data_IF_197172619057
#
_entry.id   IF_197172619057
#
_cell.length_a   1.000
_cell.length_b   1.000
_cell.length_c   1.000
_cell.angle_alpha   90.00
_cell.angle_beta   90.00
_cell.angle_gamma   90.00
#
_symmetry.space_group_name_H-M   'P 1'
#
loop_
_entity.id
_entity.type
_entity.pdbx_description
1 polymer ?
#
# COMPACT_ATOMS: atom_id res chain seq x y z
N UNK A 1 -16.70 -33.90 -37.48
CA UNK A 1 -15.45 -34.01 -38.46
C UNK A 1 -14.66 -32.44 -38.26
N UNK A 2 -13.35 -32.16 -37.84
CA UNK A 2 -12.17 -32.98 -37.34
C UNK A 2 -11.51 -32.53 -36.69
N UNK A 3 -11.04 -33.23 -35.42
CA UNK A 3 -10.41 -32.29 -34.51
C UNK A 3 -9.00 -32.18 -34.79
N UNK A 4 -8.38 -30.91 -34.22
CA UNK A 4 -7.04 -31.11 -34.12
C UNK A 4 -6.62 -30.64 -32.56
N UNK A 5 -6.06 -31.22 -31.45
CA UNK A 5 -5.41 -31.33 -30.21
C UNK A 5 -3.82 -31.24 -30.58
N UNK A 6 -3.02 -31.15 -29.70
CA UNK A 6 -1.71 -31.38 -29.04
C UNK A 6 -0.60 -30.28 -30.12
N UNK A 7 0.17 -29.73 -29.46
CA UNK A 7 1.32 -30.69 -28.48
C UNK A 7 1.89 -29.63 -27.22
N UNK A 8 1.69 -30.51 -25.81
CA UNK A 8 2.83 -30.05 -25.01
C UNK A 8 3.99 -30.94 -25.24
N UNK A 9 5.38 -30.39 -24.96
CA UNK A 9 6.54 -30.89 -24.51
C UNK A 9 6.65 -30.51 -23.18
N UNK A 10 6.64 -31.69 -22.42
CA UNK A 10 7.09 -32.11 -21.03
C UNK A 10 8.29 -32.74 -21.63
N UNK A 11 9.72 -32.71 -20.84
CA UNK A 11 10.51 -33.37 -21.07
C UNK A 11 11.39 -33.02 -19.32
N UNK A 12 11.65 -34.43 -18.63
CA UNK A 12 12.19 -34.75 -17.49
C UNK A 12 13.42 -35.00 -17.36
N UNK A 13 13.97 -34.67 -16.38
CA UNK A 13 15.42 -35.06 -16.08
C UNK A 13 15.98 -34.74 -14.55
N UNK A 14 15.30 -34.55 -13.20
CA UNK A 14 16.01 -35.95 -12.44
C UNK A 14 17.03 -35.18 -12.05
N UNK A 15 17.28 -34.90 -10.78
CA UNK A 15 18.00 -35.66 -9.65
C UNK A 15 18.22 -34.71 -8.22
N UNK A 16 17.65 -35.39 -7.33
CA UNK A 16 17.15 -35.79 -5.73
C UNK A 16 18.53 -36.28 -5.15
N UNK A 17 19.00 -35.32 -4.01
CA UNK A 17 19.91 -36.13 -3.16
C UNK A 17 19.41 -35.64 -1.82
N UNK A 18 19.43 -37.15 -1.60
CA UNK A 18 19.15 -37.62 0.13
C UNK A 18 19.75 -36.83 1.24
N UNK A 19 18.66 -36.99 2.04
CA UNK A 19 18.73 -36.19 3.60
C UNK A 19 19.05 -37.56 4.44
N UNK A 20 20.16 -37.30 4.67
CA UNK A 20 20.44 -37.79 6.17
C UNK A 20 21.94 -36.69 7.47
N UNK A 21 21.03 -35.98 8.34
CA UNK A 21 22.05 -35.67 9.87
C UNK A 21 23.63 -34.99 9.79
N UNK A 22 23.38 -34.30 10.85
CA UNK A 22 24.51 -33.87 11.14
C UNK A 22 24.69 -32.19 11.78
N UNK A 23 24.53 -32.16 13.28
CA UNK A 23 25.10 -30.59 13.77
C UNK A 23 24.22 -29.39 14.33
N UNK A 24 24.17 -29.05 15.28
CA UNK A 24 23.32 -28.25 15.76
C UNK A 24 24.63 -27.36 15.70
N UNK A 25 24.86 -25.71 15.57
CA UNK A 25 25.28 -24.81 15.72
C UNK A 25 24.91 -23.23 15.42
N UNK A 26 24.10 -23.41 16.46
CA UNK A 26 23.21 -21.78 15.93
C UNK A 26 24.17 -20.73 16.30
N UNK A 27 24.91 -20.51 15.34
CA UNK A 27 25.24 -19.09 15.15
C UNK A 27 24.24 -18.06 14.25
N UNK A 28 23.70 -17.31 15.81
CA UNK A 28 23.00 -15.93 15.43
C UNK A 28 23.74 -15.09 14.57
N UNK A 29 23.91 -15.05 13.19
CA UNK A 29 24.41 -13.72 12.25
C UNK A 29 23.40 -13.14 12.44
N UNK A 30 23.96 -11.46 13.02
CA UNK A 30 23.47 -9.93 13.07
C UNK A 30 22.23 -9.71 11.93
N UNK A 31 21.45 -9.85 11.64
CA UNK A 31 20.51 -10.30 10.63
C UNK A 31 21.12 -8.47 9.99
N UNK A 32 22.29 -8.07 8.79
CA UNK A 32 22.92 -7.22 8.32
C UNK A 32 21.77 -6.69 7.55
N UNK A 33 21.70 -5.07 7.98
CA UNK A 33 20.90 -4.07 7.30
C UNK A 33 21.11 -4.30 6.26
N UNK A 34 20.21 -4.82 4.80
CA UNK A 34 19.88 -5.09 3.69
C UNK A 34 19.22 -3.60 3.23
N UNK A 35 19.82 -2.52 3.09
CA UNK A 35 19.65 -1.28 2.42
C UNK A 35 17.81 -0.95 1.42
N UNK A 36 17.96 -2.16 1.37
CA UNK A 36 16.14 -2.09 0.32
C UNK A 36 15.49 -3.01 1.08
N UNK A 37 14.80 -2.67 1.90
CA UNK A 37 13.82 -3.62 2.89
C UNK A 37 12.23 -2.80 1.86
N UNK A 38 12.33 -3.93 0.43
CA UNK A 38 11.16 -3.91 -0.31
C UNK A 38 9.65 -3.50 0.60
N UNK A 39 9.24 -2.10 0.63
CA UNK A 39 8.06 -1.81 1.26
C UNK A 39 6.92 -2.60 0.86
N UNK A 40 5.86 -3.20 1.37
CA UNK A 40 4.81 -4.31 1.24
C UNK A 40 3.79 -3.70 0.73
N UNK A 41 3.29 -3.69 -0.13
CA UNK A 41 1.76 -3.77 -0.71
C UNK A 41 0.62 -4.44 0.63
N UNK A 42 -0.46 -3.90 1.13
CA UNK A 42 -1.01 -4.61 2.14
C UNK A 42 -2.42 -4.10 2.31
N UNK A 43 -2.54 -2.58 1.66
CA UNK A 43 -3.57 -1.91 2.23
C UNK A 43 -5.18 -2.59 1.05
N UNK A 44 -4.79 -3.18 -0.25
CA UNK A 44 -5.60 -4.12 -0.58
C UNK A 44 -6.85 -2.70 -1.40
N UNK A 45 -5.84 -1.57 -1.62
CA UNK A 45 -6.31 -0.48 -2.33
C UNK A 45 -5.54 0.28 -2.80
N UNK A 46 -5.51 1.10 -4.09
CA UNK A 46 -4.12 1.53 -4.11
C UNK A 46 -4.16 2.94 -3.68
N UNK A 47 -5.62 3.31 -3.38
CA UNK A 47 -5.68 4.80 -2.54
C UNK A 47 -4.89 4.23 -0.84
N UNK A 48 -5.18 3.30 -0.38
CA UNK A 48 -4.46 2.71 1.30
C UNK A 48 -2.85 2.26 0.70
N UNK A 49 -2.46 1.91 -0.39
CA UNK A 49 -1.24 1.70 -0.35
C UNK A 49 -0.10 2.58 -0.54
N UNK A 50 -0.99 3.78 -1.45
CA UNK A 50 -0.27 5.13 -1.26
C UNK A 50 -0.10 5.90 0.13
N UNK A 51 -0.98 5.62 1.00
CA UNK A 51 -1.20 5.92 2.58
C UNK A 51 0.00 5.72 3.22
N UNK A 52 0.02 4.10 2.73
CA UNK A 52 1.10 3.30 3.30
C UNK A 52 2.59 3.40 2.84
N UNK A 53 3.28 4.59 1.81
CA UNK A 53 4.17 4.27 1.25
C UNK A 53 5.17 5.32 2.40
N UNK A 54 4.45 5.65 3.97
CA UNK A 54 5.22 6.08 4.62
C UNK A 54 5.48 5.40 6.14
N UNK A 55 6.14 4.90 6.68
CA UNK A 55 6.16 4.09 7.82
C UNK A 55 6.90 4.60 9.11
N UNK A 56 6.71 4.34 10.34
CA UNK A 56 5.33 3.93 10.43
C UNK A 56 4.70 5.06 10.22
N UNK A 57 3.03 4.75 9.92
CA UNK A 57 2.06 6.05 9.38
C UNK A 57 1.35 6.60 10.72
N UNK A 58 1.90 7.56 11.24
CA UNK A 58 1.69 7.86 13.02
C UNK A 58 1.83 9.37 12.61
N UNK A 59 0.75 10.30 12.84
CA UNK A 59 0.90 11.37 12.92
C UNK A 59 1.10 11.93 14.32
N UNK A 60 2.82 12.69 14.17
CA UNK A 60 3.04 13.14 15.23
C UNK A 60 3.58 11.98 15.88
N UNK A 61 4.10 10.95 15.61
CA UNK A 61 5.02 9.85 15.99
C UNK A 61 6.50 10.29 16.13
N UNK A 62 7.36 9.15 15.75
CA UNK A 62 8.41 8.73 15.59
C UNK A 62 8.86 9.42 14.50
N UNK A 63 10.23 9.43 14.15
CA UNK A 63 10.54 9.20 12.61
C UNK A 63 9.99 8.72 11.82
N UNK A 64 9.55 9.26 11.00
CA UNK A 64 8.55 8.30 9.66
C UNK A 64 9.79 8.20 8.59
N UNK A 65 9.56 7.14 7.96
CA UNK A 65 10.10 6.76 6.52
C UNK A 65 9.69 7.04 5.36
N UNK A 66 9.28 7.86 4.53
CA UNK A 66 9.08 8.10 3.31
C UNK A 66 9.55 7.33 2.62
N UNK A 67 8.60 6.45 1.56
CA UNK A 67 9.27 5.81 0.41
C UNK A 67 9.08 6.19 -1.15
N UNK A 68 8.35 7.79 -0.99
CA UNK A 68 8.36 8.49 -2.21
C UNK A 68 8.45 9.65 -2.17
N UNK A 69 10.32 9.42 -2.70
CA UNK A 69 10.63 11.28 -2.21
C UNK A 69 11.37 11.53 -3.62
N UNK A 70 11.27 10.67 -4.28
CA UNK A 70 11.54 11.38 -6.32
C UNK A 70 10.99 10.85 -7.12
N UNK A 71 10.37 11.69 -8.12
CA UNK A 71 9.71 10.83 -9.93
C UNK A 71 9.94 9.65 -9.80
N UNK A 72 11.37 9.00 -9.50
CA UNK A 72 11.39 7.14 -10.08
C UNK A 72 11.07 6.63 -9.57
N UNK A 73 10.78 7.11 -7.90
CA UNK A 73 10.10 5.93 -6.83
C UNK A 73 8.76 5.88 -7.40
N UNK A 74 8.11 6.79 -7.77
CA UNK A 74 7.06 7.06 -7.82
C UNK A 74 6.35 6.44 -9.06
N UNK A 75 7.19 6.35 -10.05
CA UNK A 75 6.95 5.52 -11.15
C UNK A 75 7.01 3.82 -11.12
N UNK A 76 8.30 4.15 -10.46
CA UNK A 76 8.71 2.24 -9.89
C UNK A 76 7.58 1.64 -9.16
N UNK A 77 7.38 2.51 -8.05
CA UNK A 77 5.75 2.30 -7.43
C UNK A 77 4.87 1.86 -7.64
N UNK A 78 3.84 2.51 -8.76
CA UNK A 78 2.91 2.70 -9.25
C UNK A 78 2.80 1.42 -10.53
N UNK A 79 4.09 1.06 -10.78
CA UNK A 79 4.29 -0.01 -12.12
C UNK A 79 4.34 -1.39 -10.89
N UNK A 80 4.87 -1.68 -9.31
CA UNK A 80 4.50 -2.50 -8.99
C UNK A 80 3.25 -2.93 -8.25
N UNK A 81 2.52 -1.56 -7.71
CA UNK A 81 1.05 -2.04 -7.27
C UNK A 81 0.05 -2.57 -8.87
N UNK A 82 0.70 -2.36 -10.12
CA UNK A 82 -0.36 -2.39 -10.99
C UNK A 82 -1.15 -1.06 -11.49
N UNK A 83 -0.70 -0.35 -10.74
CA UNK A 83 -1.75 1.73 -10.65
C UNK A 83 -1.75 1.74 -12.19
N UNK A 84 -0.18 1.39 -13.12
CA UNK A 84 0.35 1.69 -14.22
C UNK A 84 0.47 0.27 -14.94
N UNK A 85 0.24 -0.07 -16.48
CA UNK A 85 1.13 -0.94 -16.97
C UNK A 85 2.13 -0.75 -17.63
N UNK A 86 2.84 -1.82 -18.47
CA UNK A 86 4.28 -1.22 -19.62
C UNK A 86 3.53 -0.21 -20.56
N UNK A 87 2.79 0.45 -20.86
CA UNK A 87 2.28 1.28 -22.03
C UNK A 87 2.37 2.34 -21.10
N UNK A 88 1.70 2.69 -19.98
CA UNK A 88 1.43 3.86 -19.34
C UNK A 88 3.44 4.16 -18.90
N UNK A 89 3.67 2.97 -18.10
CA UNK A 89 4.90 3.55 -18.09
C UNK A 89 5.95 3.94 -19.30
N UNK A 90 5.93 3.27 -19.86
CA UNK A 90 6.83 4.30 -21.13
C UNK A 90 6.31 5.71 -21.56
N UNK A 91 5.05 5.82 -21.61
CA UNK A 91 4.47 7.14 -21.84
C UNK A 91 4.96 8.46 -20.87
N UNK A 92 4.86 7.35 -19.57
CA UNK A 92 4.93 8.42 -18.73
C UNK A 92 6.57 9.17 -18.29
N UNK A 93 7.77 7.85 -18.32
CA UNK A 93 8.79 7.65 -18.55
C UNK A 93 9.36 9.29 -19.62
N UNK A 94 9.18 8.72 -20.64
CA UNK A 94 9.01 9.64 -21.50
C UNK A 94 9.01 11.38 -21.83
N UNK A 95 7.62 11.34 -21.11
CA UNK A 95 7.42 12.60 -20.57
C UNK A 95 7.97 13.23 -20.01
N UNK A 96 8.12 12.21 -18.94
CA UNK A 96 8.97 13.02 -17.40
C UNK A 96 10.57 12.93 -17.79
N UNK A 97 11.52 12.67 -18.45
CA UNK A 97 12.51 12.11 -19.25
C UNK A 97 12.52 14.12 -20.01
N UNK A 98 11.65 14.41 -20.78
CA UNK A 98 11.59 15.21 -21.74
C UNK A 98 11.23 16.52 -20.83
N UNK A 99 10.58 15.95 -19.71
CA UNK A 99 9.80 17.54 -19.20
C UNK A 99 10.19 17.29 -17.49
N UNK A 100 11.28 16.98 -16.55
CA UNK A 100 11.74 17.43 -15.52
C UNK A 100 10.38 17.78 -14.73
N UNK A 101 10.42 18.94 -15.24
CA UNK A 101 9.47 19.61 -13.89
C UNK A 101 7.98 19.34 -13.74
N UNK A 102 7.48 18.65 -14.81
CA UNK A 102 6.72 17.97 -15.05
C UNK A 102 6.18 16.56 -13.97
N UNK A 103 7.71 15.87 -13.85
CA UNK A 103 7.39 14.67 -12.74
C UNK A 103 7.28 15.04 -11.58
N UNK A 104 8.02 16.02 -11.06
CA UNK A 104 7.81 16.82 -9.94
C UNK A 104 6.81 16.85 -9.70
N UNK A 105 5.92 18.16 -10.63
CA UNK A 105 4.54 18.42 -10.21
C UNK A 105 4.01 17.35 -10.18
N UNK A 106 3.54 16.24 -10.76
CA UNK A 106 3.23 15.35 -10.17
C UNK A 106 3.66 14.37 -9.18
N UNK A 107 4.73 14.36 -8.63
CA UNK A 107 5.13 13.80 -7.71
C UNK A 107 4.44 14.93 -5.94
N UNK A 108 4.43 15.93 -6.57
CA UNK A 108 3.58 16.78 -5.31
C UNK A 108 2.47 16.65 -5.24
N UNK A 109 1.49 16.57 -6.28
CA UNK A 109 0.37 16.28 -6.57
C UNK A 109 0.20 15.13 -5.99
N UNK A 110 0.96 14.26 -6.23
CA UNK A 110 0.36 12.20 -5.21
C UNK A 110 1.19 12.44 -4.22
N UNK A 111 1.87 13.18 -3.51
CA UNK A 111 2.25 13.60 -1.87
C UNK A 111 0.85 14.57 -1.35
N UNK A 112 0.22 15.34 -1.84
CA UNK A 112 -0.98 15.94 -1.88
C UNK A 112 -1.90 15.08 -1.39
N UNK A 113 -2.45 14.50 -2.31
CA UNK A 113 -3.02 13.00 -2.31
C UNK A 113 -3.08 11.94 -1.29
N UNK A 114 -1.98 11.83 -1.30
CA UNK A 114 -1.74 11.06 -0.07
C UNK A 114 -2.15 11.72 1.43
N UNK A 115 -1.19 12.96 1.79
CA UNK A 115 -1.94 13.38 2.89
C UNK A 115 -3.17 13.66 3.08
N UNK A 116 -3.89 13.77 2.25
CA UNK A 116 -5.50 14.42 2.02
C UNK A 116 -6.31 13.20 2.47
N UNK A 117 -5.82 11.85 1.48
CA UNK A 117 -6.36 10.41 1.97
C UNK A 117 -5.96 9.95 3.52
N UNK A 118 -4.91 10.27 3.71
CA UNK A 118 -5.06 9.74 5.05
C UNK A 118 -5.35 10.67 6.02
N UNK A 119 -5.77 11.81 5.82
CA UNK A 119 -6.20 12.97 6.88
C UNK A 119 -7.97 12.62 6.59
N UNK A 120 -8.38 11.81 5.93
CA UNK A 120 -9.89 11.52 5.40
C UNK A 120 -9.78 10.35 6.02
N UNK A 121 -9.16 9.11 6.06
CA UNK A 121 -8.94 7.95 5.65
C UNK A 121 -8.96 7.25 7.78
N UNK A 122 -7.85 7.93 8.03
CA UNK A 122 -7.20 7.56 9.25
C UNK A 122 -8.33 7.40 10.72
N UNK A 123 -8.87 8.52 10.45
CA UNK A 123 -10.12 8.84 11.49
C UNK A 123 -11.21 8.01 11.68
N UNK A 124 -10.98 7.22 10.10
CA UNK A 124 -12.37 6.37 9.85
C UNK A 124 -12.40 4.87 9.98
N UNK A 125 -10.73 4.68 10.12
CA UNK A 125 -10.28 3.24 10.04
C UNK A 125 -10.73 2.04 11.90
N UNK A 126 -11.15 1.50 11.84
CA UNK A 126 -10.96 0.66 13.13
C UNK A 126 -9.79 0.39 13.58
N UNK A 127 -9.08 0.99 14.92
CA UNK A 127 -7.95 0.42 16.01
C UNK A 127 -7.18 1.72 15.08
N UNK A 128 -7.93 2.77 14.96
CA UNK A 128 -6.34 4.18 14.78
C UNK A 128 -6.31 4.90 16.08
N UNK A 129 -5.15 5.32 16.28
CA UNK A 129 -5.22 6.18 17.57
C UNK A 129 -5.13 7.35 16.87
N UNK A 130 -6.24 7.78 16.79
CA UNK A 130 -6.04 9.50 16.00
C UNK A 130 -5.41 10.09 17.49
N UNK A 131 -4.71 11.10 17.29
CA UNK A 131 -4.16 11.91 18.28
C UNK A 131 -4.69 12.68 18.50
N UNK A 132 -5.52 13.42 19.96
CA UNK A 132 -6.11 13.91 20.69
C UNK A 132 -5.74 15.61 20.41
N UNK A 133 -4.65 15.63 19.69
CA UNK A 133 -4.27 16.95 19.69
C UNK A 133 -3.56 17.90 18.36
N UNK A 134 -3.68 16.55 16.99
CA UNK A 134 -2.73 16.63 16.10
C UNK A 134 -3.50 17.43 14.58
N UNK A 135 -4.33 17.51 14.32
CA UNK A 135 -5.90 18.22 13.85
C UNK A 135 -5.92 19.56 13.60
N UNK A 136 -4.58 20.44 13.41
CA UNK A 136 -4.59 21.60 12.66
C UNK A 136 -5.40 21.85 11.55
N UNK A 137 -5.77 20.61 10.51
CA UNK A 137 -6.78 20.96 9.53
C UNK A 137 -8.34 20.27 10.01
N UNK A 138 -8.66 21.53 9.56
CA UNK A 138 -10.26 20.96 9.74
C UNK A 138 -10.85 19.97 9.23
N UNK A 139 -11.82 18.53 9.22
CA UNK A 139 -11.68 17.45 8.72
C UNK A 139 -12.35 18.04 7.30
N UNK A 140 -12.97 19.02 7.27
CA UNK A 140 -13.71 19.86 5.39
C UNK A 140 -12.46 20.17 4.85
N UNK A 141 -11.76 20.57 5.32
CA UNK A 141 -10.11 21.06 4.64
C UNK A 141 -9.74 19.56 3.42
N UNK A 142 -9.70 18.66 4.59
CA UNK A 142 -8.82 17.33 3.48
C UNK A 142 -9.67 16.95 2.43
N UNK A 143 -11.27 16.88 2.81
CA UNK A 143 -12.08 16.60 1.50
C UNK A 143 -12.15 17.47 0.36
N UNK A 144 -11.98 18.70 0.94
CA UNK A 144 -11.56 20.18 -0.16
C UNK A 144 -10.65 19.45 -0.53
N UNK A 145 -9.38 19.60 -0.63
CA UNK A 145 -7.82 19.19 -1.25
C UNK A 145 -8.54 17.88 -2.11
N UNK A 146 -8.98 17.02 -1.36
CA UNK A 146 -9.29 15.23 -2.20
C UNK A 146 -9.99 16.26 -3.31
N UNK A 147 -10.73 16.74 -3.51
CA UNK A 147 -12.17 17.29 -4.63
C UNK A 147 -11.20 18.31 -5.24
N UNK A 148 -10.68 19.14 -4.93
CA UNK A 148 -10.27 20.19 -5.81
C UNK A 148 -9.07 19.14 -6.76
N UNK A 149 -7.99 18.21 -6.27
CA UNK A 149 -7.29 16.95 -7.45
C UNK A 149 -8.31 16.27 -8.30
N UNK A 150 -9.15 15.65 -7.61
CA UNK A 150 -10.08 14.94 -8.13
C UNK A 150 -11.02 15.86 -9.44
N UNK A 151 -11.42 17.11 -8.82
CA UNK A 151 -11.66 17.86 -10.31
C UNK A 151 -10.80 18.16 -11.29
N UNK A 152 -9.57 18.51 -10.74
CA UNK A 152 -8.43 18.46 -12.15
C UNK A 152 -8.34 16.95 -12.84
N UNK A 153 -8.25 15.78 -11.94
CA UNK A 153 -8.27 14.70 -13.19
C UNK A 153 -9.31 14.94 -13.75
N UNK A 154 -10.48 15.04 -13.18
CA UNK A 154 -11.50 15.05 -14.16
C UNK A 154 -11.75 15.55 -15.33
N UNK A 155 -11.46 16.86 -15.24
CA UNK A 155 -11.16 17.90 -15.95
C UNK A 155 -10.18 17.54 -17.36
N UNK A 156 -9.55 16.60 -17.20
CA UNK A 156 -8.56 15.76 -17.74
C UNK A 156 -8.74 14.12 -18.25
N UNK A 157 -9.98 13.63 -17.91
CA UNK A 157 -10.33 12.46 -18.37
C UNK A 157 -11.38 12.75 -19.78
N UNK A 158 -11.62 11.06 -20.04
CA UNK A 158 -12.33 11.34 -21.02
C UNK A 158 -13.08 9.93 -21.38
N UNK A 159 -14.19 10.30 -22.03
CA UNK A 159 -15.54 9.25 -22.49
C UNK A 159 -14.91 8.64 -23.71
N UNK A 160 -14.95 7.56 -24.01
CA UNK A 160 -14.52 6.39 -24.40
C UNK A 160 -15.56 5.86 -24.97
N UNK A 161 -16.49 6.10 -26.45
CA UNK A 161 -17.16 4.83 -26.66
C UNK A 161 -17.02 2.97 -26.54
N UNK A 162 -17.18 2.50 -25.79
CA UNK A 162 -16.99 0.93 -25.65
C UNK A 162 -18.53 0.05 -25.85
N UNK A 163 -18.90 -0.29 -26.82
CA UNK A 163 -19.91 -0.60 -27.46
C UNK A 163 -20.00 -2.46 -26.38
N UNK A 164 -18.74 -3.01 -26.75
CA UNK A 164 -18.58 -4.22 -25.85
C UNK A 164 -18.61 -4.14 -24.41
N UNK A 165 -19.04 -3.00 -23.65
CA UNK A 165 -19.35 -3.11 -22.26
C UNK A 165 -20.63 -3.77 -21.44
N UNK A 166 -20.82 -4.93 -20.71
CA UNK A 166 -21.69 -5.47 -19.91
C UNK A 166 -22.77 -4.41 -19.37
N UNK A 167 -22.47 -3.03 -19.02
CA UNK A 167 -23.54 -1.69 -18.78
C UNK A 167 -22.90 -0.61 -19.38
N UNK A 168 -23.95 0.30 -19.57
CA UNK A 168 -23.62 1.51 -20.35
C UNK A 168 -23.02 1.16 -21.77
N UNK A 169 -22.69 2.46 -22.78
CA UNK A 169 -21.85 2.52 -23.85
C UNK A 169 -20.89 3.26 -24.03
N UNK A 170 -20.12 3.52 -22.58
CA UNK A 170 -19.11 4.13 -22.77
C UNK A 170 -18.50 3.82 -21.50
N UNK A 171 -16.61 3.90 -21.50
CA UNK A 171 -16.01 3.94 -20.62
C UNK A 171 -15.26 5.63 -20.27
N UNK A 172 -15.64 5.81 -19.11
CA UNK A 172 -14.70 7.06 -18.56
C UNK A 172 -13.00 6.62 -18.06
N UNK A 173 -12.69 6.97 -19.03
CA UNK A 173 -10.85 6.85 -19.20
C UNK A 173 -10.11 8.43 -18.33
N UNK A 174 -9.46 7.91 -17.34
CA UNK A 174 -8.60 8.53 -15.99
C UNK A 174 -7.52 8.55 -16.41
N UNK A 175 -6.52 9.38 -16.83
CA UNK A 175 -4.83 9.60 -16.52
C UNK A 175 -4.75 9.59 -18.07
N UNK A 176 -5.43 10.25 -18.78
CA UNK A 176 -5.09 10.59 -20.54
C UNK A 176 -4.06 11.33 -20.52
N UNK A 177 -3.29 12.02 -19.66
CA UNK A 177 -2.40 12.90 -19.70
C UNK A 177 -1.23 12.08 -19.22
N UNK A 178 -0.20 11.46 -20.36
CA UNK A 178 1.22 10.80 -18.97
C UNK A 178 1.84 11.78 -18.21
N UNK A 179 1.59 12.99 -18.26
CA UNK A 179 2.20 13.96 -16.96
C UNK A 179 1.62 14.00 -15.82
N UNK A 180 0.34 13.76 -15.69
CA UNK A 180 -0.68 13.57 -14.32
C UNK A 180 -1.35 12.04 -13.96
N UNK A 181 -0.93 11.45 -15.33
CA UNK A 181 -1.41 9.91 -15.42
C UNK A 181 -1.80 9.37 -13.94
N UNK A 182 -0.55 8.84 -13.31
CA UNK A 182 0.08 8.81 -11.91
C UNK A 182 -1.43 9.33 -10.50
N UNK A 183 -1.03 10.80 -10.46
CA UNK A 183 -1.71 11.47 -9.79
C UNK A 183 -3.43 11.43 -9.68
N UNK A 184 -3.76 10.99 -11.18
CA UNK A 184 -4.89 11.46 -11.86
C UNK A 184 -6.04 9.64 -11.13
N UNK A 185 -5.39 8.65 -11.45
CA UNK A 185 -5.44 7.47 -10.64
C UNK A 185 -6.06 7.38 -9.67
N UNK A 186 -4.96 7.86 -8.78
CA UNK A 186 -4.80 7.92 -7.43
C UNK A 186 -5.95 8.79 -6.69
N UNK A 187 -6.25 9.98 -7.40
CA UNK A 187 -7.42 10.65 -7.13
C UNK A 187 -8.88 10.18 -7.04
N UNK A 188 -9.20 9.42 -8.18
CA UNK A 188 -10.28 9.19 -8.94
C UNK A 188 -10.41 7.72 -7.74
N UNK A 189 -9.42 6.74 -7.32
CA UNK A 189 -9.37 5.68 -6.59
C UNK A 189 -9.67 6.27 -5.15
N UNK A 190 -8.87 7.38 -4.52
CA UNK A 190 -9.57 7.64 -3.12
C UNK A 190 -10.99 8.49 -3.19
N UNK A 191 -11.16 8.48 -3.86
CA UNK A 191 -13.26 9.41 -4.36
C UNK A 191 -13.57 8.37 -4.13
N UNK A 192 -13.60 6.62 -4.60
CA UNK A 192 -13.96 5.42 -4.80
C UNK A 192 -14.38 5.09 -3.70
N UNK A 193 -13.17 4.88 -3.09
CA UNK A 193 -13.30 4.34 -1.83
C UNK A 193 -13.75 5.05 -0.81
N UNK A 194 -13.98 6.40 -0.88
CA UNK A 194 -14.24 7.04 -0.17
C UNK A 194 -15.98 7.17 0.18
N UNK A 195 -16.45 6.65 -1.11
CA UNK A 195 -18.02 6.54 -1.58
C UNK A 195 -18.04 5.14 -1.68
N UNK A 196 -17.15 4.34 -1.30
CA UNK A 196 -17.08 3.09 -1.40
C UNK A 196 -18.27 1.82 -0.18
N UNK A 197 -18.80 0.89 -0.09
CA UNK A 197 -19.01 0.24 0.23
C UNK A 197 -17.92 -0.27 1.54
N UNK A 198 -16.63 -0.56 0.88
CA UNK A 198 -15.76 -1.04 1.43
C UNK A 198 -14.74 -0.49 1.91
N UNK A 199 -15.05 0.89 2.39
CA UNK A 199 -14.80 1.89 3.96
C UNK A 199 -14.90 1.65 5.13
N UNK A 200 -16.04 0.35 5.61
CA UNK A 200 -16.70 -0.77 6.21
C UNK A 200 -15.45 -1.07 6.71
N UNK A 201 -14.63 -1.80 5.92
CA UNK A 201 -13.47 -2.60 5.90
C UNK A 201 -12.66 -2.22 6.14
N UNK A 202 -12.26 -1.15 7.03
CA UNK A 202 -10.99 -0.10 7.09
C UNK A 202 -10.74 -0.32 8.43
N UNK A 203 -9.20 -0.53 8.27
CA UNK A 203 -8.57 -1.64 9.55
C UNK A 203 -7.32 -0.26 9.68
N UNK A 204 -6.79 -0.32 11.04
CA UNK A 204 -5.32 0.44 10.90
C UNK A 204 -4.83 -0.39 12.04
N UNK A 205 -3.60 -0.68 11.35
CA UNK A 205 -2.51 -1.42 12.23
C UNK A 205 -2.24 -1.01 13.76
N UNK A 206 -2.55 -1.85 14.32
CA UNK A 206 -2.29 -1.54 15.99
C UNK A 206 -1.04 -1.03 16.49
N UNK A 207 -0.89 0.33 16.56
CA UNK A 207 0.22 0.93 17.24
C UNK A 207 0.48 0.33 18.75
N UNK A 208 0.06 0.72 19.38
CA UNK A 208 0.33 0.25 20.69
C UNK A 208 0.59 -1.34 20.84
N UNK A 209 0.09 -2.35 19.68
CA UNK A 209 0.73 -3.51 19.97
C UNK A 209 2.10 -3.25 18.89
N UNK A 210 2.78 -2.39 18.60
CA UNK A 210 4.08 -2.61 17.94
C UNK A 210 3.74 -2.77 16.33
N UNK A 211 2.49 -2.42 16.17
CA UNK A 211 2.37 -2.09 14.34
C UNK A 211 2.93 -1.46 14.01
N UNK A 212 2.57 -0.67 12.83
CA UNK A 212 3.29 -0.05 11.82
C UNK A 212 2.31 1.47 11.57
N UNK A 213 1.01 1.16 12.45
CA UNK A 213 -0.12 2.21 11.82
C UNK A 213 -0.67 2.02 10.51
N UNK A 214 -0.35 1.44 9.63
CA UNK A 214 -0.71 1.40 8.27
C UNK A 214 -2.21 0.88 7.77
N UNK A 215 -3.03 1.33 6.91
CA UNK A 215 -4.46 1.44 6.99
C UNK A 215 -4.58 0.40 5.89
N UNK A 216 -5.46 -0.79 6.20
CA UNK A 216 -6.34 -1.87 5.53
C UNK A 216 -7.21 -2.32 5.20
N UNK A 217 -7.57 -2.76 4.17
CA UNK A 217 -9.65 -3.50 4.00
C UNK A 217 -9.44 -5.02 4.56
N UNK A 218 -10.13 -5.15 5.97
CA UNK A 218 -10.17 -6.51 5.84
C UNK A 218 -10.97 -7.11 5.36
N UNK A 219 -10.47 -7.80 4.87
CA UNK A 219 -11.39 -8.84 3.43
C UNK A 219 -11.12 -10.32 3.62
N UNK A 220 -11.02 -10.21 5.34
CA UNK A 220 -10.99 -11.84 5.81
C UNK A 220 -12.51 -12.14 6.16
N UNK A 221 -13.06 -13.74 5.90
CA UNK A 221 -14.10 -13.93 5.85
C UNK A 221 -15.00 -13.79 7.58
N UNK A 222 -14.32 -13.09 8.35
CA UNK A 222 -15.17 -12.65 9.42
C UNK A 222 -14.83 -11.46 9.88
N UNK A 223 -14.53 -10.38 9.35
CA UNK A 223 -13.33 -9.32 9.37
C UNK A 223 -12.62 -9.17 10.60
N UNK A 224 -11.98 -10.40 10.96
CA UNK A 224 -11.38 -10.29 12.11
C UNK A 224 -9.36 -10.52 11.94
N UNK A 225 -9.47 -9.60 10.74
CA UNK A 225 -7.62 -9.37 10.48
C UNK A 225 -7.37 -7.68 11.51
N UNK A 226 -6.64 -7.98 12.63
CA UNK A 226 -5.85 -7.15 13.43
C UNK A 226 -4.92 -6.20 12.48
N UNK A 227 -4.02 -7.15 11.72
CA UNK A 227 -2.72 -6.53 11.52
C UNK A 227 -2.71 -6.93 10.23
N UNK A 228 -1.66 -4.96 9.55
CA UNK A 228 -1.46 -5.01 7.83
C UNK A 228 -0.90 -6.59 7.23
N UNK A 229 -0.22 -7.23 8.06
CA UNK A 229 0.28 -8.57 7.76
C UNK A 229 0.59 -9.37 9.44
N UNK A 230 0.37 -10.32 9.13
CA UNK A 230 0.62 -11.63 10.01
C UNK A 230 1.78 -12.11 10.03
N UNK A 231 2.75 -12.04 8.95
CA UNK A 231 3.67 -12.31 9.11
C UNK A 231 4.97 -11.28 9.88
N UNK A 232 4.73 -10.20 9.50
CA UNK A 232 5.06 -9.04 10.03
C UNK A 232 4.79 -8.84 10.93
N UNK A 233 4.15 -7.62 11.25
CA UNK A 233 3.43 -6.73 12.62
C UNK A 233 3.02 -7.80 13.25
N UNK A 234 1.79 -8.87 13.12
CA UNK A 234 1.43 -10.20 14.05
C UNK A 234 2.38 -10.87 14.64
N UNK A 235 3.43 -11.22 14.19
CA UNK A 235 4.99 -11.67 14.52
C UNK A 235 5.50 -11.02 15.70
N UNK A 236 5.54 -9.38 15.56
CA UNK A 236 6.39 -8.74 15.75
C UNK A 236 5.71 -8.77 17.41
N UNK A 237 4.31 -8.24 17.03
CA UNK A 237 3.25 -8.34 18.50
C UNK A 237 3.16 -9.46 18.97
N UNK A 238 2.99 -10.64 18.50
CA UNK A 238 3.25 -11.98 19.60
C UNK A 238 4.46 -12.30 19.78
N UNK A 239 5.83 -11.45 19.78
CA UNK A 239 7.07 -11.88 19.98
C UNK A 239 7.29 -10.94 21.53
N UNK A 240 6.46 -9.85 21.22
CA UNK A 240 6.56 -8.69 21.99
C UNK A 240 5.82 -9.17 23.57
N UNK A 241 4.56 -9.79 23.30
CA UNK A 241 3.77 -9.89 24.23
C UNK A 241 4.24 -11.12 24.87
N UNK A 242 4.93 -12.39 24.38
CA UNK A 242 5.40 -13.29 24.90
C UNK A 242 6.60 -12.74 25.90
N UNK A 243 7.23 -11.92 25.87
CA UNK A 243 8.64 -10.96 26.05
C UNK A 243 8.06 -10.24 27.31
N UNK A 244 6.66 -9.51 27.10
CA UNK A 244 6.26 -8.94 28.66
C UNK A 244 5.91 -10.33 29.57
N UNK A 245 5.08 -11.32 29.01
CA UNK A 245 4.74 -11.99 29.67
C UNK A 245 5.94 -12.86 30.76
N UNK A 246 7.05 -13.25 30.25
CA UNK A 246 8.36 -13.72 30.59
C UNK A 246 8.92 -13.01 31.83
N UNK A 247 8.55 -11.49 31.57
CA UNK A 247 9.30 -10.57 32.53
C UNK A 247 8.33 -10.38 33.73
N UNK A 248 7.08 -10.42 33.57
CA UNK A 248 5.74 -10.13 34.49
C UNK A 248 6.00 -11.62 35.25
N UNK A 249 6.72 -12.63 35.28
CA UNK A 249 6.83 -14.17 35.99
C UNK A 249 8.11 -13.96 36.64
N UNK A 250 9.23 -13.82 35.48
CA UNK A 250 10.34 -13.62 35.69
C UNK A 250 11.01 -12.80 37.26
N UNK A 251 10.24 -12.06 37.59
CA UNK A 251 10.47 -11.13 38.88
C UNK A 251 9.98 -11.41 40.22
N UNK A 252 8.91 -12.80 40.33
CA UNK A 252 8.92 -13.47 41.64
C UNK A 252 9.94 -14.39 41.75
N UNK A 253 11.21 -14.00 42.28
CA UNK A 253 12.36 -14.76 43.00
C UNK A 253 12.23 -14.44 44.18
N UNK A 254 11.55 -14.89 45.90
CA UNK A 254 11.72 -14.85 47.15
C UNK A 254 12.99 -14.57 47.37
N UNK A 255 13.51 -13.45 48.40
CA UNK A 255 15.11 -13.49 49.04
C UNK A 255 14.67 -14.70 50.13
N UNK A 256 14.84 -15.93 50.27
CA UNK A 256 14.43 -16.06 51.45
C UNK A 256 16.40 -16.03 51.81
#
# INVERSE_FOLDING_TARGET
MSRAAAARRDVRGILTPDSSKGSYGGSISPVTDSSHAEFRIVGGHPALDLVNTVTPRVRGGAVEHDYLTSPAELVAWARRTGLIDLRDYSAVEGTWRSSPELATKALHATLEIREAAYDVFAPRAAGAVVAADGVKHSEGSAFERLMLRWSAAAARSMLIPDPGRESGIAELVVGTSPAQLIPDRLVVAAVELVRGVELRQLRACPVDDGGCGWLFLDRSRNGSRRWCAMEDCGTRAKIRKLGERRRATGVHRPQG
#
